data_IF_159154334247
#
_entry.id   IF_159154334247
#
_cell.length_a   1.000
_cell.length_b   1.000
_cell.length_c   1.000
_cell.angle_alpha   90.00
_cell.angle_beta   90.00
_cell.angle_gamma   90.00
#
_symmetry.space_group_name_H-M   'P 1'
#
loop_
_entity.id
_entity.type
_entity.pdbx_description
1 polymer ?
#
# COMPACT_ATOMS: atom_id res chain seq x y z
N UNK A 1 -0.19 -11.14 10.26
CA UNK A 1 -0.75 -12.08 10.92
C UNK A 1 0.96 -12.70 11.25
N UNK A 2 1.80 -13.20 10.53
CA UNK A 2 3.01 -13.11 10.78
C UNK A 2 4.01 -12.59 12.62
N UNK A 3 3.68 -11.74 12.06
CA UNK A 3 4.17 -10.96 13.40
C UNK A 3 3.34 -10.80 14.46
N UNK A 4 1.80 -11.11 14.56
CA UNK A 4 1.12 -11.55 16.17
C UNK A 4 1.51 -12.12 16.10
N UNK A 5 1.72 -13.11 15.76
CA UNK A 5 2.20 -14.91 16.28
C UNK A 5 3.16 -14.62 17.12
N UNK A 6 4.42 -14.22 16.57
CA UNK A 6 5.51 -13.84 17.02
C UNK A 6 5.55 -13.50 18.23
N UNK A 7 5.00 -12.20 18.46
CA UNK A 7 4.81 -11.36 19.28
C UNK A 7 3.88 -12.20 20.36
N UNK A 8 3.26 -13.34 20.44
CA UNK A 8 2.64 -13.92 21.80
C UNK A 8 3.35 -14.78 21.77
N UNK A 9 4.49 -15.40 21.46
CA UNK A 9 5.45 -16.38 21.75
C UNK A 9 6.90 -15.56 22.54
N UNK A 10 7.12 -17.14 23.12
CA UNK A 10 8.20 -17.08 24.44
C UNK A 10 9.38 -17.23 23.56
N UNK A 11 10.74 -16.56 24.33
CA UNK A 11 11.91 -16.28 23.46
C UNK A 11 12.43 -17.51 23.58
N UNK A 12 13.28 -17.81 22.14
CA UNK A 12 13.81 -19.32 21.97
C UNK A 12 12.65 -20.48 21.64
N UNK A 13 11.74 -19.74 21.89
CA UNK A 13 10.62 -21.05 21.15
C UNK A 13 10.47 -21.02 19.64
N UNK A 14 10.23 -22.35 19.39
CA UNK A 14 9.67 -22.64 17.98
C UNK A 14 8.35 -22.70 17.41
N UNK A 15 8.01 -22.25 16.65
CA UNK A 15 6.29 -22.63 16.41
C UNK A 15 5.99 -24.13 15.77
N UNK A 16 5.31 -24.40 15.97
CA UNK A 16 4.61 -25.86 14.99
C UNK A 16 4.55 -25.39 13.38
N UNK A 17 4.64 -25.96 12.58
CA UNK A 17 4.45 -25.43 10.74
C UNK A 17 2.92 -24.96 10.33
N UNK A 18 2.81 -23.61 10.33
CA UNK A 18 1.39 -23.51 9.95
C UNK A 18 1.55 -23.44 8.63
N UNK A 19 0.32 -22.92 8.03
CA UNK A 19 -0.05 -22.86 6.86
C UNK A 19 -0.48 -20.93 6.45
N UNK A 20 0.57 -20.46 5.56
CA UNK A 20 0.47 -18.89 5.49
C UNK A 20 0.78 -18.48 4.01
N UNK A 21 -0.16 -17.78 3.17
CA UNK A 21 0.19 -17.26 1.98
C UNK A 21 0.33 -18.55 0.64
N UNK A 22 -0.51 -20.00 1.62
CA UNK A 22 -0.14 -21.39 0.39
C UNK A 22 0.94 -21.98 1.00
N UNK A 23 2.01 -21.58 1.36
CA UNK A 23 3.05 -22.57 1.70
C UNK A 23 2.58 -22.58 3.41
N UNK A 24 3.82 -23.36 4.00
CA UNK A 24 4.52 -23.98 5.50
C UNK A 24 5.21 -22.76 6.06
N UNK A 25 5.04 -22.76 6.96
CA UNK A 25 6.22 -21.15 8.12
C UNK A 25 5.77 -21.96 9.34
N UNK A 26 7.00 -21.76 9.52
CA UNK A 26 7.87 -22.55 11.13
C UNK A 26 8.64 -20.65 11.26
N UNK A 27 8.14 -20.43 12.92
CA UNK A 27 8.48 -19.13 13.63
C UNK A 27 9.79 -19.47 14.54
N UNK A 28 10.64 -18.80 14.41
CA UNK A 28 12.00 -19.18 16.04
C UNK A 28 12.01 -17.55 16.43
N UNK A 29 11.84 -17.54 17.87
CA UNK A 29 11.60 -16.22 18.12
C UNK A 29 13.15 -15.97 18.82
N UNK A 30 13.95 -15.42 18.72
CA UNK A 30 15.22 -15.22 18.76
C UNK A 30 15.52 -13.95 19.80
N UNK A 31 14.94 -12.71 19.56
CA UNK A 31 14.91 -11.96 20.62
C UNK A 31 13.62 -10.86 20.84
N UNK A 32 12.90 -10.83 22.06
CA UNK A 32 12.21 -10.26 21.60
C UNK A 32 12.80 -8.54 22.67
N UNK A 33 12.47 -7.64 21.84
CA UNK A 33 12.30 -5.97 22.67
C UNK A 33 11.17 -6.03 23.65
N UNK A 34 11.81 -5.62 24.57
CA UNK A 34 10.89 -4.89 25.49
C UNK A 34 10.13 -3.86 24.97
N UNK A 35 8.26 -3.88 25.65
CA UNK A 35 7.48 -3.07 25.06
C UNK A 35 7.87 -1.76 26.11
N UNK A 36 9.25 -0.98 26.16
CA UNK A 36 9.37 0.35 26.30
C UNK A 36 9.29 1.36 25.50
N UNK A 37 8.82 2.35 25.74
CA UNK A 37 8.88 3.48 25.04
C UNK A 37 10.58 3.76 24.25
N UNK A 38 10.65 3.64 23.12
CA UNK A 38 11.95 3.78 22.48
C UNK A 38 12.36 4.90 22.51
N UNK A 39 13.15 5.31 22.52
CA UNK A 39 14.02 7.07 23.02
C UNK A 39 14.26 7.89 22.10
N UNK A 40 14.71 8.81 21.95
CA UNK A 40 14.55 9.76 20.91
C UNK A 40 15.24 9.25 20.10
N UNK A 41 16.35 8.94 20.28
CA UNK A 41 17.59 8.63 19.22
C UNK A 41 17.09 7.40 18.59
N UNK A 42 16.36 6.27 19.07
CA UNK A 42 16.08 5.01 18.44
C UNK A 42 14.23 5.02 17.65
N UNK A 43 14.13 6.27 17.83
CA UNK A 43 12.60 6.26 17.13
C UNK A 43 12.98 7.53 15.48
N UNK A 44 14.04 8.00 15.93
CA UNK A 44 14.12 9.45 15.01
C UNK A 44 14.23 8.79 13.79
N UNK A 45 15.08 7.89 13.32
CA UNK A 45 14.69 7.68 11.50
C UNK A 45 13.08 7.25 11.27
N UNK A 46 12.74 6.30 11.86
CA UNK A 46 11.29 5.83 11.88
C UNK A 46 10.28 7.27 11.63
N UNK A 47 10.90 8.14 13.24
CA UNK A 47 9.88 9.58 12.99
C UNK A 47 10.05 10.14 11.51
N UNK A 48 10.93 10.13 11.30
CA UNK A 48 11.82 10.78 10.13
C UNK A 48 10.87 10.71 8.65
N UNK A 49 10.96 9.20 8.72
CA UNK A 49 10.34 8.30 7.76
C UNK A 49 9.04 8.74 7.37
N UNK A 50 7.97 8.41 8.45
CA UNK A 50 6.77 8.63 9.20
C UNK A 50 6.23 10.64 8.28
N UNK A 51 7.23 10.97 8.97
CA UNK A 51 7.15 12.52 8.88
C UNK A 51 7.51 13.19 7.09
N UNK A 52 8.18 12.33 6.36
CA UNK A 52 8.50 12.14 5.25
C UNK A 52 7.57 12.27 4.05
N UNK A 53 6.76 11.26 4.63
CA UNK A 53 5.88 10.52 3.97
C UNK A 53 4.39 11.30 3.76
N UNK A 54 4.18 11.54 4.93
CA UNK A 54 3.20 12.54 5.18
C UNK A 54 3.27 13.42 4.71
N UNK A 55 4.33 14.74 4.67
CA UNK A 55 4.93 16.00 4.10
C UNK A 55 4.88 16.03 2.30
N UNK A 56 4.95 14.86 2.05
CA UNK A 56 5.22 14.39 0.42
C UNK A 56 4.34 14.31 0.05
N UNK A 57 2.83 13.34 0.56
CA UNK A 57 1.21 13.52 0.23
C UNK A 57 0.69 14.54 0.72
N UNK A 58 0.69 15.69 1.85
CA UNK A 58 0.19 16.99 1.43
C UNK A 58 0.75 18.19 0.62
N UNK A 59 2.50 18.04 0.04
CA UNK A 59 2.74 18.52 -1.15
C UNK A 59 2.13 18.35 -2.48
N UNK A 60 2.55 16.88 -2.81
CA UNK A 60 1.46 16.66 -3.99
C UNK A 60 0.50 17.00 -4.32
N UNK A 61 -0.64 17.07 -2.97
CA UNK A 61 -2.14 17.27 -2.75
C UNK A 61 -1.99 19.05 -3.07
N UNK A 62 -1.37 20.12 -2.84
CA UNK A 62 -1.23 21.44 -3.00
C UNK A 62 -0.72 21.47 -4.47
N UNK A 63 0.22 20.86 -4.86
CA UNK A 63 0.65 20.90 -6.42
C UNK A 63 -0.22 20.49 -7.17
N UNK A 64 -1.15 19.67 -7.28
CA UNK A 64 -2.06 18.76 -7.90
C UNK A 64 -2.89 20.13 -8.20
N UNK A 65 -3.22 21.07 -7.20
CA UNK A 65 -4.58 21.79 -6.34
C UNK A 65 -3.93 23.38 -7.40
N UNK A 66 -2.31 23.57 -7.17
CA UNK A 66 -2.25 25.04 -8.19
C UNK A 66 -2.35 24.84 -9.84
N UNK A 67 -2.04 23.46 -10.29
CA UNK A 67 -2.66 23.33 -11.58
C UNK A 67 -3.15 22.83 -12.19
N UNK A 68 -4.65 22.53 -11.39
CA UNK A 68 -5.95 22.64 -11.30
C UNK A 68 -6.51 24.17 -11.76
N UNK A 69 -6.08 24.93 -10.35
CA UNK A 69 -6.05 26.72 -10.33
C UNK A 69 -5.60 26.97 -11.70
N UNK A 70 -4.25 27.01 -12.10
CA UNK A 70 -3.37 27.42 -13.34
C UNK A 70 -3.99 27.09 -14.44
N UNK A 71 -4.57 25.92 -15.25
CA UNK A 71 -4.98 25.38 -15.66
C UNK A 71 -6.74 24.87 -16.38
N UNK A 72 -7.47 25.63 -15.40
CA UNK A 72 -8.48 25.44 -15.91
C UNK A 72 -9.27 24.61 -15.91
N UNK A 73 -9.14 23.59 -15.20
CA UNK A 73 -9.51 22.08 -15.65
C UNK A 73 -11.30 22.09 -16.00
N UNK A 74 -11.71 22.22 -17.11
CA UNK A 74 -12.83 22.08 -17.71
C UNK A 74 -12.93 20.21 -16.95
N UNK A 75 -13.52 19.72 -16.59
CA UNK A 75 -14.30 18.06 -16.13
C UNK A 75 -15.32 17.83 -17.25
N UNK A 76 -15.36 17.48 -18.23
CA UNK A 76 -16.76 17.52 -19.14
C UNK A 76 -17.24 15.30 -18.26
N UNK A 77 -17.89 15.52 -17.61
CA UNK A 77 -18.47 14.40 -16.99
C UNK A 77 -19.40 13.26 -18.19
N UNK A 78 -20.02 13.99 -18.71
CA UNK A 78 -20.31 13.21 -20.11
C UNK A 78 -19.54 12.48 -21.13
N UNK A 79 -18.81 13.72 -21.40
CA UNK A 79 -17.70 12.59 -22.10
C UNK A 79 -16.89 11.72 -21.55
N UNK A 80 -16.66 12.23 -20.22
CA UNK A 80 -16.16 11.11 -19.54
C UNK A 80 -17.09 9.52 -19.43
N UNK A 81 -18.07 9.66 -19.17
CA UNK A 81 -19.27 8.60 -19.10
C UNK A 81 -18.84 7.39 -20.67
N UNK A 82 -18.88 8.30 -21.95
CA UNK A 82 -19.17 7.51 -22.85
C UNK A 82 -17.73 7.05 -23.15
N UNK A 83 -16.66 7.56 -22.75
CA UNK A 83 -15.14 6.87 -23.20
C UNK A 83 -15.04 5.70 -22.26
N UNK A 84 -15.73 5.38 -20.88
CA UNK A 84 -15.60 4.11 -20.45
C UNK A 84 -17.03 3.08 -20.52
N UNK A 85 -17.97 3.16 -21.64
CA UNK A 85 -18.78 2.45 -21.62
C UNK A 85 -18.59 1.74 -23.02
N UNK A 86 -17.26 0.80 -22.44
CA UNK A 86 -17.23 -0.60 -23.32
C UNK A 86 -18.13 -0.88 -23.97
N UNK A 87 -18.70 -0.77 -25.42
CA UNK A 87 -19.60 -1.10 -26.30
C UNK A 87 -18.72 -2.28 -26.77
N UNK A 88 -19.10 -3.83 -26.48
CA UNK A 88 -17.54 -4.54 -27.25
C UNK A 88 -18.09 -4.95 -28.66
N UNK A 89 -17.91 -3.81 -29.89
CA UNK A 89 -17.92 -3.73 -30.87
C UNK A 89 -17.76 -5.09 -31.74
N UNK A 90 -18.44 -5.31 -32.42
CA UNK A 90 -18.64 -6.91 -33.31
C UNK A 90 -16.94 -7.40 -33.45
N UNK A 91 -17.50 -8.50 -33.44
CA UNK A 91 -16.75 -9.19 -33.96
C UNK A 91 -16.83 -9.20 -35.67
N UNK A 92 -15.87 -8.49 -36.01
CA UNK A 92 -15.37 -8.40 -37.68
C UNK A 92 -15.60 -10.01 -38.23
N UNK A 93 -16.83 -10.58 -38.84
CA UNK A 93 -16.75 -11.39 -39.64
C UNK A 93 -15.66 -11.36 -40.92
N UNK A 94 -14.35 -11.75 -40.98
CA UNK A 94 -13.41 -11.66 -42.17
C UNK A 94 -14.30 -12.99 -43.07
N UNK A 95 -14.90 -12.20 -43.56
CA UNK A 95 -15.56 -13.03 -45.08
C UNK A 95 -13.89 -13.02 -46.41
N UNK A 96 -13.45 -14.27 -46.42
CA UNK A 96 -12.10 -13.80 -46.98
C UNK A 96 -12.90 -14.78 -48.54
N UNK A 97 -12.57 -14.47 -49.28
CA UNK A 97 -12.96 -14.76 -50.74
C UNK A 97 -12.20 -15.73 -51.04
#
# INVERSE_FOLDING_TARGET
ELSMRASSMTLDSVSQAFRFGGGWSIIKVLAKDSARAKTFEEAGPELTSAYQEQAAKVREQEWIASLKAKYGVMIDAEALRNAFTRTPAASEEQTFQ
#
